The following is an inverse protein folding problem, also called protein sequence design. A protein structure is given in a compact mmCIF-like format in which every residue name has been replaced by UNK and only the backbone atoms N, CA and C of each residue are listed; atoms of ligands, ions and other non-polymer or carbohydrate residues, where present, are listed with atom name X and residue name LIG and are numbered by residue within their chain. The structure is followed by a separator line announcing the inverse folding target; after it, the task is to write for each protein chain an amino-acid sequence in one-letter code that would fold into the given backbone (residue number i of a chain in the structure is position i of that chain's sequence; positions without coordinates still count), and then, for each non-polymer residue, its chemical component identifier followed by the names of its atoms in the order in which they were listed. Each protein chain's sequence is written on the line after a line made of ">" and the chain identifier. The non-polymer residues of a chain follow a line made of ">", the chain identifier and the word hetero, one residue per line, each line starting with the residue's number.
data_IF_370482728027
#
_entry.id   IF_370482728027
#
_cell.length_a   1.000
_cell.length_b   1.000
_cell.length_c   1.000
_cell.angle_alpha   90.00
_cell.angle_beta   90.00
_cell.angle_gamma   90.00
#
_symmetry.space_group_name_H-M   'P 1'
#
loop_
_entity.id
_entity.type
_entity.pdbx_description
1 polymer ?
#
# COMPACT_ATOMS: atom_id res chain seq x y z
N UNK A 1 -3.45 17.91 -6.02
CA UNK A 1 -2.15 18.06 -5.71
C UNK A 1 -1.47 17.36 -6.81
N UNK A 2 -0.71 17.92 -8.02
CA UNK A 2 -0.06 17.03 -8.84
C UNK A 2 1.38 16.46 -7.91
N UNK A 3 2.07 15.22 -8.47
CA UNK A 3 2.80 14.78 -7.38
C UNK A 3 3.78 15.03 -8.72
N UNK A 4 4.82 15.97 -8.15
CA UNK A 4 6.01 16.16 -9.09
C UNK A 4 7.27 15.63 -8.85
N UNK A 5 8.85 15.76 -9.22
CA UNK A 5 9.36 15.76 -9.20
C UNK A 5 10.05 16.28 -7.85
N UNK A 6 9.44 17.57 -8.23
CA UNK A 6 10.30 18.41 -6.79
C UNK A 6 9.47 17.67 -5.44
N UNK A 7 8.31 17.69 -5.56
CA UNK A 7 7.84 16.94 -5.02
C UNK A 7 7.81 15.64 -3.99
N UNK A 8 8.38 14.75 -4.94
CA UNK A 8 9.18 13.60 -4.66
C UNK A 8 10.55 13.57 -3.88
N UNK A 9 11.26 14.99 -4.24
CA UNK A 9 12.58 14.98 -3.86
C UNK A 9 12.08 15.56 -2.54
N UNK A 10 10.87 15.69 -2.36
CA UNK A 10 11.10 16.35 -0.69
C UNK A 10 10.38 15.29 0.26
N UNK A 11 10.08 14.57 -0.28
CA UNK A 11 9.32 13.15 0.53
C UNK A 11 10.56 12.12 0.98
N UNK A 12 11.22 11.44 -0.49
CA UNK A 12 12.27 11.34 -0.03
C UNK A 12 13.42 11.72 1.03
N UNK A 13 13.80 13.05 1.27
CA UNK A 13 14.54 13.66 1.87
C UNK A 13 14.01 13.39 3.70
N UNK A 14 12.42 13.32 3.93
CA UNK A 14 11.88 13.27 4.93
C UNK A 14 11.52 11.88 5.41
N UNK A 15 12.08 10.62 4.05
CA UNK A 15 12.50 9.70 5.14
C UNK A 15 13.63 9.18 5.29
N UNK A 16 14.79 9.79 5.21
CA UNK A 16 16.34 9.67 5.67
C UNK A 16 16.50 9.80 6.93
N UNK A 17 15.95 10.28 7.97
CA UNK A 17 16.00 10.56 9.05
C UNK A 17 15.96 8.46 9.87
N UNK A 18 16.87 8.13 10.50
CA UNK A 18 16.62 6.97 11.23
C UNK A 18 15.40 6.34 11.83
N UNK A 19 14.80 7.50 12.48
CA UNK A 19 14.20 7.05 13.15
C UNK A 19 12.40 6.61 12.49
N UNK A 20 12.80 7.07 11.32
CA UNK A 20 11.39 6.75 10.33
C UNK A 20 11.39 5.36 9.92
N UNK A 21 10.31 4.68 10.65
CA UNK A 21 10.73 2.71 9.95
C UNK A 21 10.05 2.81 8.70
N UNK A 22 8.95 3.62 7.75
CA UNK A 22 8.87 3.24 6.26
C UNK A 22 7.77 4.56 6.51
N UNK A 23 7.28 4.04 4.96
CA UNK A 23 5.98 4.89 4.01
C UNK A 23 4.48 4.58 4.34
N UNK A 24 3.91 5.20 4.55
CA UNK A 24 2.23 4.50 4.50
C UNK A 24 1.71 5.59 3.33
N UNK A 25 0.89 4.73 2.28
CA UNK A 25 0.29 5.19 1.50
C UNK A 25 -0.93 4.80 1.49
N UNK A 26 -1.75 6.56 1.62
CA UNK A 26 -3.21 6.79 2.42
C UNK A 26 -3.85 7.90 1.55
N UNK A 27 -5.01 7.96 1.69
CA UNK A 27 -5.67 9.33 1.42
C UNK A 27 -5.91 9.07 -0.11
N UNK A 28 -6.78 9.77 -0.68
CA UNK A 28 -7.47 9.42 -2.01
C UNK A 28 -7.24 8.80 -2.58
N UNK A 29 -7.50 7.25 -2.34
CA UNK A 29 -7.16 5.80 -2.73
C UNK A 29 -5.96 5.75 -3.76
N UNK A 30 -4.97 5.27 -3.43
CA UNK A 30 -3.63 4.96 -3.73
C UNK A 30 -3.80 4.07 -5.23
N UNK A 31 -4.83 3.09 -4.92
CA UNK A 31 -5.23 2.20 -5.90
C UNK A 31 -5.76 2.28 -7.47
N UNK A 32 -6.68 3.74 -7.22
CA UNK A 32 -6.91 4.27 -8.42
C UNK A 32 -5.76 4.19 -9.71
N UNK A 33 -5.81 3.42 -10.66
CA UNK A 33 -5.19 3.68 -11.68
C UNK A 33 -4.36 4.62 -12.17
N UNK A 34 -4.89 6.20 -12.68
CA UNK A 34 -3.54 6.49 -12.75
C UNK A 34 -2.67 7.12 -10.96
N UNK A 35 -3.57 7.06 -9.66
CA UNK A 35 -2.74 7.18 -8.81
C UNK A 35 -1.47 6.30 -8.79
N UNK A 36 -1.47 4.94 -8.89
CA UNK A 36 -0.85 3.70 -9.21
C UNK A 36 0.23 4.19 -10.14
N UNK A 37 0.03 4.69 -11.46
CA UNK A 37 1.07 5.10 -12.46
C UNK A 37 1.71 6.19 -11.58
N UNK A 38 1.35 7.04 -11.31
CA UNK A 38 1.95 8.58 -10.55
C UNK A 38 2.94 7.91 -9.41
N UNK A 39 1.93 7.14 -8.48
CA UNK A 39 3.19 6.26 -7.58
C UNK A 39 4.34 5.82 -7.31
N UNK A 40 4.32 4.57 -8.87
CA UNK A 40 5.16 3.78 -8.65
C UNK A 40 6.51 4.15 -8.72
N UNK A 41 6.90 5.26 -9.39
CA UNK A 41 8.12 5.61 -9.55
C UNK A 41 8.49 6.55 -8.13
N UNK A 42 7.88 6.76 -7.57
CA UNK A 42 8.61 7.57 -5.89
C UNK A 42 8.92 6.32 -4.95
N UNK A 43 7.66 5.40 -5.26
CA UNK A 43 8.13 4.06 -4.69
C UNK A 43 9.34 3.24 -4.69
N UNK A 44 9.53 3.12 -6.24
CA UNK A 44 10.47 2.84 -6.58
C UNK A 44 11.72 2.95 -6.17
N UNK A 45 12.02 4.79 -6.00
CA UNK A 45 13.03 5.53 -5.42
C UNK A 45 13.24 5.35 -4.03
N UNK A 46 11.96 5.48 -3.40
CA UNK A 46 12.11 4.99 -1.56
C UNK A 46 12.53 3.43 -1.44
N UNK A 47 11.96 2.53 -2.14
CA UNK A 47 13.01 1.12 -1.95
C UNK A 47 14.61 1.12 -2.32
N UNK A 48 15.10 1.83 -3.44
CA UNK A 48 16.26 1.97 -3.94
C UNK A 48 16.90 2.85 -2.68
N UNK A 49 16.59 3.62 -1.82
CA UNK A 49 17.28 5.02 -1.24
C UNK A 49 17.39 3.99 0.19
N UNK A 50 16.17 3.63 0.11
CA UNK A 50 15.91 3.08 1.71
C UNK A 50 15.69 1.55 2.13
N UNK A 51 16.20 0.42 1.83
CA UNK A 51 15.97 -0.67 1.50
C UNK A 51 15.43 -1.45 2.59
N UNK A 52 15.57 -0.45 3.59
CA UNK A 52 15.28 -1.22 5.21
C UNK A 52 13.88 -0.68 5.57
N UNK A 53 13.29 0.49 5.09
CA UNK A 53 12.34 1.40 5.57
C UNK A 53 11.11 0.21 4.32
N UNK A 54 10.36 -0.03 5.48
CA UNK A 54 8.96 -0.57 4.97
C UNK A 54 7.91 0.09 4.33
N UNK A 55 6.95 -0.50 3.31
CA UNK A 55 6.09 0.55 2.30
C UNK A 55 4.50 -0.10 3.12
N UNK A 56 3.40 0.13 3.47
CA UNK A 56 2.40 0.35 3.78
C UNK A 56 1.66 1.10 3.07
N UNK A 57 0.27 0.45 2.31
CA UNK A 57 -0.67 0.82 1.53
C UNK A 57 -2.28 0.66 1.88
N UNK A 58 -2.44 1.51 2.43
CA UNK A 58 -4.06 1.67 2.44
C UNK A 58 -5.12 1.85 1.32
N UNK A 59 -5.65 0.85 0.91
CA UNK A 59 -6.78 0.51 -0.04
C UNK A 59 -8.26 0.46 -0.27
N UNK A 60 -8.81 0.65 -0.39
CA UNK A 60 -10.73 0.37 -0.44
C UNK A 60 -10.76 -0.99 -1.22
N UNK A 61 -9.71 -0.97 -2.38
CA UNK A 61 -9.93 -1.89 -3.25
C UNK A 61 -9.30 -3.23 -2.43
N UNK A 62 -9.97 -4.56 -2.97
CA UNK A 62 -9.42 -5.76 -2.05
C UNK A 62 -8.39 -6.24 -2.95
N UNK A 63 -7.16 -7.30 -2.39
CA UNK A 63 -6.29 -7.66 -2.98
C UNK A 63 -7.22 -8.40 -4.37
N UNK A 64 -8.10 -9.17 -3.81
CA UNK A 64 -8.91 -9.91 -4.86
C UNK A 64 -9.30 -9.05 -6.45
N UNK A 65 -9.69 -7.91 -5.92
CA UNK A 65 -9.94 -6.76 -7.00
C UNK A 65 -8.64 -6.67 -7.63
N UNK A 66 -7.58 -6.38 -7.18
CA UNK A 66 -6.16 -6.16 -7.97
C UNK A 66 -5.57 -7.03 -8.35
N UNK A 67 -6.39 -8.10 -8.31
CA UNK A 67 -5.34 -8.84 -9.57
C UNK A 67 -6.35 -9.87 -10.21
N UNK A 68 -7.35 -9.13 -10.35
CA UNK A 68 -8.45 -9.87 -11.33
C UNK A 68 -9.08 -8.85 -12.40
N UNK A 69 -8.44 -9.62 -13.37
CA UNK A 69 -8.52 -8.67 -15.00
C UNK A 69 -9.84 -7.83 -15.37
N UNK A 70 -9.55 -7.30 -15.98
CA UNK A 70 -10.99 -6.34 -16.17
C UNK A 70 -11.73 -5.29 -15.07
N UNK A 71 -10.92 -5.62 -13.65
CA UNK A 71 -12.10 -4.87 -12.61
C UNK A 71 -11.20 -3.35 -12.60
N UNK A 72 -11.51 -2.82 -12.23
CA UNK A 72 -11.78 -1.38 -12.00
C UNK A 72 -10.03 -1.10 -11.57
N UNK A 73 -9.45 -1.40 -10.43
CA UNK A 73 -8.44 -1.04 -9.78
C UNK A 73 -7.16 -1.77 -10.80
N UNK A 74 -7.10 -2.55 -11.74
CA UNK A 74 -6.08 -3.04 -11.88
C UNK A 74 -5.65 -2.65 -13.77
N UNK A 75 -4.67 -2.54 -13.42
CA UNK A 75 -4.11 -1.75 -14.85
C UNK A 75 -2.59 -2.10 -15.23
N UNK A 76 -1.89 -1.64 -15.94
CA UNK A 76 -0.81 -2.22 -16.41
C UNK A 76 0.60 -1.95 -15.01
N UNK A 77 0.18 -1.22 -14.16
CA UNK A 77 1.08 -1.34 -13.27
C UNK A 77 1.20 -2.04 -12.25
N UNK A 78 -0.01 -2.64 -11.77
CA UNK A 78 -0.78 -2.57 -10.77
C UNK A 78 0.48 -3.96 -9.71
N UNK A 79 0.66 -4.82 -10.23
CA UNK A 79 1.08 -5.73 -10.32
C UNK A 79 2.86 -5.53 -9.88
N UNK A 80 3.62 -4.64 -10.53
CA UNK A 80 4.64 -3.67 -10.43
C UNK A 80 4.45 -3.18 -8.93
N UNK A 81 3.45 -1.69 -8.77
CA UNK A 81 2.88 -1.35 -7.17
C UNK A 81 3.39 -2.13 -6.36
N UNK A 82 2.54 -3.37 -6.47
CA UNK A 82 2.34 -4.66 -5.25
C UNK A 82 3.42 -4.89 -4.89
N UNK A 83 4.61 -5.22 -5.61
CA UNK A 83 5.69 -6.08 -5.14
C UNK A 83 7.00 -5.03 -4.56
N UNK A 84 6.25 -3.39 -4.44
CA UNK A 84 6.85 -2.56 -4.05
C UNK A 84 6.39 -1.93 -2.91
N UNK A 85 5.27 -3.18 -2.50
CA UNK A 85 4.54 -2.85 -1.49
C UNK A 85 4.60 -3.70 -0.33
N UNK A 86 5.30 -3.81 0.96
CA UNK A 86 5.59 -4.74 2.03
C UNK A 86 3.57 -5.23 2.62
N UNK A 87 3.29 -4.56 2.46
CA UNK A 87 1.85 -4.60 4.15
C UNK A 87 0.70 -4.06 3.21
N UNK A 88 -0.41 -4.57 2.71
CA UNK A 88 -1.77 -4.28 1.98
C UNK A 88 -2.72 -3.88 2.87
N UNK A 89 -3.19 -3.06 3.44
CA UNK A 89 -4.71 -3.00 4.26
C UNK A 89 -5.56 -2.74 3.08
N UNK A 90 -6.51 -3.85 3.34
CA UNK A 90 -7.45 -3.44 2.42
C UNK A 90 -8.74 -4.01 2.41
N UNK A 91 -9.54 -3.16 1.82
CA UNK A 91 -11.13 -3.38 1.94
C UNK A 91 -11.60 -1.80 2.14
N UNK A 92 -12.56 -1.79 1.86
CA UNK A 92 -13.57 -0.61 2.17
C UNK A 92 -13.83 -0.28 3.51
N UNK A 93 -13.57 0.63 4.44
CA UNK A 93 -13.98 1.21 5.43
C UNK A 93 -15.91 0.61 6.08
N UNK A 94 -16.25 0.43 6.65
CA UNK A 94 -17.61 0.17 6.48
C UNK A 94 -18.13 0.34 8.00
N UNK A 95 -18.81 1.28 7.95
CA UNK A 95 -19.38 1.86 9.47
C UNK A 95 -19.66 0.38 10.44
N UNK A 96 -20.66 0.10 10.31
CA UNK A 96 -21.13 -0.85 10.67
C UNK A 96 -20.36 -2.13 11.26
N UNK A 97 -19.08 -2.04 10.68
CA UNK A 97 -18.09 -2.56 11.10
C UNK A 97 -17.06 -1.96 12.32
N UNK A 98 -17.05 -0.78 12.14
CA UNK A 98 -16.17 -0.15 12.81
C UNK A 98 -15.71 -0.52 14.25
N UNK A 99 -14.51 -0.50 14.09
CA UNK A 99 -14.01 -1.71 15.64
C UNK A 99 -13.02 -0.76 16.21
N UNK A 100 -12.77 0.71 17.25
CA UNK A 100 -11.65 1.18 17.69
C UNK A 100 -10.32 0.53 18.30
N UNK A 101 -10.99 -1.16 18.56
CA UNK A 101 -9.91 -1.71 19.30
C UNK A 101 -8.75 -2.33 18.58
N UNK A 102 -9.11 -2.59 17.24
CA UNK A 102 -8.74 -2.99 15.87
C UNK A 102 -7.51 -2.08 15.94
N UNK A 103 -6.19 -2.90 15.45
CA UNK A 103 -4.66 -1.90 15.42
C UNK A 103 -4.48 -2.17 13.69
N UNK A 104 -4.47 -0.89 12.76
CA UNK A 104 -3.90 -0.75 11.61
C UNK A 104 -5.37 -0.78 10.57
N UNK A 105 -6.16 -1.09 11.16
CA UNK A 105 -7.55 -0.66 10.32
C UNK A 105 -9.02 -0.18 11.24
N UNK A 106 -9.66 0.06 10.70
CA UNK A 106 -10.87 0.64 10.94
C UNK A 106 -11.91 0.12 10.75
N UNK A 107 -12.05 -1.47 10.43
CA UNK A 107 -13.31 -2.03 10.20
C UNK A 107 -13.19 -3.42 10.71
N UNK A 108 -13.58 -4.17 11.00
CA UNK A 108 -13.21 -5.55 10.99
C UNK A 108 -13.43 -6.21 9.76
N UNK A 109 -14.11 -6.08 8.50
CA UNK A 109 -14.00 -6.21 7.18
C UNK A 109 -12.34 -6.04 6.27
N UNK A 110 -12.04 -4.97 7.12
CA UNK A 110 -10.22 -4.86 6.65
C UNK A 110 -9.61 -5.86 6.92
N UNK A 111 -8.29 -5.81 5.67
CA UNK A 111 -7.42 -7.47 6.08
C UNK A 111 -6.40 -6.82 5.94
N UNK A 112 -5.06 -6.81 7.25
CA UNK A 112 -3.62 -6.67 7.14
C UNK A 112 -3.08 -7.95 6.17
N UNK A 113 -2.66 -7.36 5.10
CA UNK A 113 -1.86 -8.38 4.05
C UNK A 113 -0.79 -8.38 3.87
N UNK A 114 0.37 -9.75 4.31
CA UNK A 114 1.72 -9.52 4.06
C UNK A 114 2.28 -9.94 2.66
N UNK A 115 2.32 -8.26 1.85
CA UNK A 115 2.41 -9.13 0.29
C UNK A 115 3.66 -10.01 0.34
N UNK A 116 4.66 -9.55 1.37
CA UNK A 116 5.76 -10.60 0.72
C UNK A 116 5.66 -11.71 1.06
N UNK A 117 5.14 -12.49 2.59
CA UNK A 117 4.86 -13.98 2.61
C UNK A 117 3.79 -13.91 1.62
N UNK A 118 2.33 -13.44 1.06
CA UNK A 118 1.53 -13.77 0.36
C UNK A 118 2.33 -14.52 -1.24
N UNK A 119 3.62 -13.26 -1.60
CA UNK A 119 4.23 -14.04 -2.93
C UNK A 119 5.18 -15.21 -2.81
N UNK A 120 5.44 -15.43 -1.79
CA UNK A 120 6.50 -16.71 -1.25
C UNK A 120 5.67 -17.92 -1.17
N UNK A 121 4.70 -17.91 -0.57
CA UNK A 121 3.77 -19.12 -0.56
C UNK A 121 2.89 -19.03 -1.53
N UNK A 122 2.35 -18.05 -2.82
CA UNK A 122 1.47 -18.18 -3.19
C UNK A 122 0.44 -18.51 -3.22
N UNK A 123 -0.39 -17.50 -1.57
CA UNK A 123 -1.49 -18.18 -1.59
C UNK A 123 -1.52 -16.54 -0.71
N UNK A 124 -2.49 -16.14 -0.37
CA UNK A 124 -3.09 -14.90 0.59
C UNK A 124 -2.17 -15.34 1.88
N UNK A 125 -1.39 -14.38 2.60
CA UNK A 125 -0.87 -14.37 3.78
C UNK A 125 -0.96 -13.23 4.72
N UNK A 126 -2.15 -13.43 5.85
CA UNK A 126 -2.53 -12.03 6.51
C UNK A 126 -1.34 -11.75 7.53
N UNK A 127 -0.95 -10.87 7.97
CA UNK A 127 0.14 -10.37 9.37
C UNK A 127 -0.96 -10.94 10.35
N UNK A 128 0.04 -11.24 11.34
CA UNK A 128 -0.65 -11.58 12.57
C UNK A 128 -0.93 -10.41 13.81
N UNK A 129 -2.52 -10.43 13.97
CA UNK A 129 -2.70 -9.68 14.47
C UNK A 129 -2.86 -9.68 16.22
N UNK A 130 -2.12 -8.51 16.86
CA UNK A 130 -1.65 -8.93 18.67
C UNK A 130 -3.44 -8.34 19.07
#
# INVERSE_FOLDING_TARGET
>A
QPFTAETEEQLLAMLQPGYINGLTLLGGEPMEPENQRALLPFVRRVREAYPGKTVWCFSGFTWEELHTEGSHPKCEVTEELLRQIDVLVDGRFVEALKDISLRFRGSSNQRLIDLNATRRAGELVLLPER
#
